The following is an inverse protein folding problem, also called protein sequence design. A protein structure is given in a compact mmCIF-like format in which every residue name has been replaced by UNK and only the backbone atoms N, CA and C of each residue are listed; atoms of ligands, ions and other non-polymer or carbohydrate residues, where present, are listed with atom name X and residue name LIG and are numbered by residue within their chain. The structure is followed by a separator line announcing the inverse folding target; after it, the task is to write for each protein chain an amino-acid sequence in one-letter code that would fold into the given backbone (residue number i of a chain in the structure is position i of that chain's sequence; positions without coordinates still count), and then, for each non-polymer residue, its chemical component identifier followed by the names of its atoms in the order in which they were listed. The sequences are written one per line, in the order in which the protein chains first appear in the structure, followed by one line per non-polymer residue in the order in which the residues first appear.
data_IF_538771060898
#
_entry.id   IF_538771060898
#
_cell.length_a   1.000
_cell.length_b   1.000
_cell.length_c   1.000
_cell.angle_alpha   90.00
_cell.angle_beta   90.00
_cell.angle_gamma   90.00
#
_symmetry.space_group_name_H-M   'P 1'
#
loop_
_entity.id
_entity.type
_entity.pdbx_description
1 polymer ?
#
# COMPACT_ATOMS: atom_id res chain seq x y z
N UNK A 1 -39.87 23.54 10.65
CA UNK A 1 -38.63 23.65 11.18
C UNK A 1 -38.57 22.79 12.54
N UNK A 2 -37.97 21.50 12.93
CA UNK A 2 -37.24 20.56 12.28
C UNK A 2 -36.66 19.52 12.83
N UNK A 3 -37.02 18.43 12.55
CA UNK A 3 -36.92 16.73 13.13
C UNK A 3 -35.70 16.98 13.80
N UNK A 4 -35.56 17.55 15.05
CA UNK A 4 -34.19 17.16 15.74
C UNK A 4 -33.81 15.96 16.65
N UNK A 5 -33.70 14.98 16.01
CA UNK A 5 -33.09 13.42 16.85
C UNK A 5 -32.00 13.89 16.96
N UNK A 6 -31.76 14.10 18.70
CA UNK A 6 -30.44 14.22 19.35
C UNK A 6 -29.64 12.69 18.96
N UNK A 7 -30.14 11.95 18.68
CA UNK A 7 -29.31 10.82 18.36
C UNK A 7 -28.57 10.64 16.87
N UNK A 8 -27.38 10.50 16.51
CA UNK A 8 -26.70 10.41 15.99
C UNK A 8 -26.85 9.07 14.56
N UNK A 9 -27.63 9.94 13.42
CA UNK A 9 -28.38 9.16 12.41
C UNK A 9 -27.40 8.20 11.30
N UNK A 10 -26.77 9.14 10.98
CA UNK A 10 -25.50 9.03 10.00
C UNK A 10 -24.34 8.53 10.00
N UNK A 11 -23.08 7.74 9.33
CA UNK A 11 -21.89 7.28 9.55
C UNK A 11 -21.40 8.33 10.08
N UNK A 12 -21.34 9.59 9.70
CA UNK A 12 -20.39 10.80 10.02
C UNK A 12 -20.45 11.29 11.40
N UNK A 13 -21.81 11.12 11.62
CA UNK A 13 -22.83 12.19 13.25
C UNK A 13 -22.52 11.09 14.30
N UNK A 14 -21.90 9.68 13.72
CA UNK A 14 -22.03 8.83 14.98
C UNK A 14 -20.44 8.57 15.05
N UNK A 15 -19.62 9.06 14.06
CA UNK A 15 -18.05 9.46 14.11
C UNK A 15 -17.78 10.50 14.85
N UNK A 16 -18.41 11.50 14.72
CA UNK A 16 -18.21 12.80 15.60
C UNK A 16 -18.79 12.66 16.74
N UNK A 17 -19.79 11.77 17.21
CA UNK A 17 -20.12 11.66 18.40
C UNK A 17 -19.02 10.97 19.81
N UNK A 18 -18.71 9.72 18.36
CA UNK A 18 -17.65 8.87 18.77
C UNK A 18 -16.20 9.87 19.52
N UNK A 19 -16.10 10.73 18.81
CA UNK A 19 -14.93 11.21 19.14
C UNK A 19 -15.20 12.63 20.13
N UNK A 20 -16.38 13.21 20.03
CA UNK A 20 -16.47 13.80 20.99
C UNK A 20 -16.99 13.16 22.35
N UNK A 21 -17.46 11.96 22.63
CA UNK A 21 -17.51 11.39 24.03
C UNK A 21 -15.94 10.75 24.22
N UNK A 22 -14.87 11.01 23.76
CA UNK A 22 -13.75 10.75 24.49
C UNK A 22 -13.20 9.22 25.05
N UNK A 23 -13.99 8.52 24.08
CA UNK A 23 -13.38 7.03 24.52
C UNK A 23 -12.29 6.66 23.73
N UNK A 24 -11.12 7.32 23.78
CA UNK A 24 -9.85 6.99 22.99
C UNK A 24 -9.29 5.37 23.62
N UNK A 25 -9.80 5.15 24.67
CA UNK A 25 -9.20 3.90 24.96
C UNK A 25 -9.33 2.21 24.13
N UNK A 26 -10.64 2.50 23.45
CA UNK A 26 -11.38 1.33 22.75
C UNK A 26 -10.45 1.51 21.25
N UNK A 27 -10.01 2.50 20.95
CA UNK A 27 -8.93 2.76 19.52
C UNK A 27 -7.79 1.80 19.68
N UNK A 28 -7.81 1.12 20.52
CA UNK A 28 -6.29 -0.06 20.33
C UNK A 28 -5.82 0.02 18.82
N UNK A 29 -4.71 0.58 18.82
CA UNK A 29 -3.85 0.86 17.42
C UNK A 29 -3.56 -0.65 17.05
N UNK A 30 -4.79 -1.68 16.44
CA UNK A 30 -4.20 -2.93 16.35
C UNK A 30 -2.87 -3.02 15.68
N UNK A 31 -2.00 -3.30 17.02
CA UNK A 31 -0.44 -3.55 16.32
C UNK A 31 -0.37 -4.88 15.12
N UNK A 32 -0.63 -4.98 13.79
CA UNK A 32 -0.96 -5.94 13.31
C UNK A 32 0.10 -6.83 13.19
N UNK A 33 -0.43 -8.53 13.30
CA UNK A 33 1.10 -9.51 13.76
C UNK A 33 1.93 -9.03 12.85
N UNK A 34 3.11 -8.77 12.89
CA UNK A 34 4.53 -8.86 12.46
C UNK A 34 4.82 -9.48 11.54
N UNK A 35 4.46 -11.02 11.98
CA UNK A 35 4.59 -12.01 10.73
C UNK A 35 4.91 -12.22 9.64
N UNK A 36 3.03 -11.73 9.12
CA UNK A 36 2.98 -11.51 8.16
C UNK A 36 3.39 -10.17 7.51
N UNK A 37 4.47 -9.69 7.86
CA UNK A 37 5.04 -8.20 6.91
C UNK A 37 6.59 -8.48 6.86
N UNK A 38 7.05 -9.66 7.21
CA UNK A 38 8.26 -9.86 6.48
C UNK A 38 8.63 -10.97 5.42
N UNK A 39 7.41 -11.68 5.80
CA UNK A 39 7.18 -12.51 4.37
C UNK A 39 6.85 -11.44 2.89
N UNK A 40 5.97 -10.68 3.36
CA UNK A 40 5.53 -9.98 1.94
C UNK A 40 6.80 -9.24 1.23
N UNK A 41 7.30 -8.53 2.32
CA UNK A 41 8.91 -7.38 2.28
C UNK A 41 9.70 -8.47 1.50
N UNK A 42 9.83 -9.83 1.95
CA UNK A 42 11.10 -10.58 1.38
C UNK A 42 10.35 -10.98 -0.21
N UNK A 43 9.03 -11.38 -0.53
CA UNK A 43 9.01 -11.50 -1.57
C UNK A 43 8.16 -10.32 -2.57
N UNK A 44 8.61 -9.18 -2.03
CA UNK A 44 8.55 -8.37 -3.10
C UNK A 44 10.21 -8.12 -3.19
N UNK A 45 10.97 -8.07 -2.15
CA UNK A 45 12.34 -7.96 -2.92
C UNK A 45 12.63 -8.55 -4.05
N UNK A 46 12.06 -10.36 -3.98
CA UNK A 46 12.33 -10.73 -5.33
C UNK A 46 11.69 -10.84 -5.65
N UNK A 47 10.88 -9.98 -6.47
CA UNK A 47 9.81 -9.85 -7.29
C UNK A 47 10.78 -8.41 -7.70
N UNK A 48 11.06 -8.01 -7.28
CA UNK A 48 12.01 -6.53 -7.51
C UNK A 48 13.25 -6.90 -8.38
N UNK A 49 13.82 -7.97 -7.49
CA UNK A 49 15.14 -8.70 -8.42
C UNK A 49 15.26 -8.94 -9.77
N UNK A 50 13.91 -9.72 -9.68
CA UNK A 50 14.05 -10.41 -10.99
C UNK A 50 13.90 -9.50 -11.94
N UNK A 51 12.87 -8.56 -11.57
CA UNK A 51 12.47 -7.18 -12.88
C UNK A 51 13.32 -6.50 -12.98
N UNK A 52 14.41 -6.05 -12.00
CA UNK A 52 15.87 -5.65 -11.84
C UNK A 52 16.59 -6.70 -13.18
N UNK A 53 16.74 -7.70 -12.99
CA UNK A 53 17.59 -8.52 -14.06
C UNK A 53 16.89 -8.95 -15.49
N UNK A 54 15.96 -8.89 -15.28
CA UNK A 54 15.18 -9.27 -16.68
C UNK A 54 15.54 -7.88 -17.64
N UNK A 55 15.39 -6.37 -17.24
CA UNK A 55 15.64 -5.44 -17.62
C UNK A 55 16.96 -4.91 -17.64
N UNK A 56 18.08 -5.45 -17.06
CA UNK A 56 19.47 -5.75 -17.42
C UNK A 56 19.59 -6.34 -18.89
N UNK A 57 19.29 -7.52 -18.49
CA UNK A 57 19.56 -8.24 -19.53
C UNK A 57 18.58 -7.84 -21.07
N UNK A 58 17.67 -7.80 -20.98
CA UNK A 58 16.95 -6.59 -22.66
C UNK A 58 17.75 -5.46 -22.84
N UNK A 59 18.51 -4.50 -21.65
CA UNK A 59 19.26 -3.69 -21.99
C UNK A 59 20.59 -4.46 -22.33
N UNK A 60 21.68 -4.94 -22.30
CA UNK A 60 22.10 -5.76 -22.55
C UNK A 60 22.27 -6.11 -24.76
N UNK A 61 20.63 -6.88 -24.38
CA UNK A 61 20.26 -7.31 -25.92
C UNK A 61 19.99 -5.90 -26.67
N UNK A 62 19.63 -5.19 -26.36
CA UNK A 62 19.53 -3.61 -26.90
C UNK A 62 20.86 -3.22 -27.78
N UNK A 63 21.91 -3.38 -26.69
CA UNK A 63 23.44 -2.62 -26.71
C UNK A 63 23.72 -3.94 -27.91
N UNK A 64 23.95 -4.91 -27.65
CA UNK A 64 24.30 -6.13 -28.42
C UNK A 64 23.56 -5.62 -30.16
N UNK A 65 22.59 -5.48 -30.39
CA UNK A 65 21.60 -5.52 -31.47
C UNK A 65 22.08 -3.74 -32.10
N UNK A 66 22.34 -3.11 -31.36
CA UNK A 66 22.70 -1.61 -31.87
C UNK A 66 23.90 -1.78 -32.22
N UNK A 67 25.07 -2.14 -31.51
CA UNK A 67 26.42 -2.35 -32.11
C UNK A 67 26.42 -3.57 -33.67
N UNK A 68 25.33 -4.49 -33.68
CA UNK A 68 25.18 -5.42 -34.70
C UNK A 68 24.79 -4.47 -35.66
N UNK A 69 23.69 -3.46 -35.53
CA UNK A 69 23.12 -2.52 -36.91
C UNK A 69 24.24 -1.82 -36.95
N UNK A 70 25.47 -0.63 -36.27
CA UNK A 70 26.95 -0.05 -36.79
C UNK A 70 27.52 -0.85 -37.82
N UNK A 71 27.76 -2.21 -37.03
CA UNK A 71 28.63 -2.79 -38.12
C UNK A 71 28.19 -3.17 -39.01
N UNK A 72 26.84 -3.39 -39.68
CA UNK A 72 26.28 -3.88 -40.86
C UNK A 72 26.38 -1.65 -41.72
#
# INVERSE_FOLDING_TARGET
MGSGSTRPNTADDKMIAAIERGTQDEFKDSKPPKFKADQLVKDKEDQKRKNQEKSKALKALRLAAEKERKKK
#
